data_IF_256567006791
#
_entry.id   IF_256567006791
#
_cell.length_a   1.000
_cell.length_b   1.000
_cell.length_c   1.000
_cell.angle_alpha   90.00
_cell.angle_beta   90.00
_cell.angle_gamma   90.00
#
_symmetry.space_group_name_H-M   'P 1'
#
loop_
_entity.id
_entity.type
_entity.pdbx_description
1 polymer ?
#
# COMPACT_ATOMS: atom_id res chain seq x y z
N UNK A 1 -19.55 -7.08 -12.25
CA UNK A 1 -18.92 -7.43 -10.99
C UNK A 1 -18.86 -6.39 -9.59
N UNK A 2 -18.88 -6.58 -8.80
CA UNK A 2 -19.04 -6.00 -7.80
C UNK A 2 -17.71 -5.54 -7.60
N UNK A 3 -17.43 -4.07 -7.29
CA UNK A 3 -15.88 -3.59 -7.02
C UNK A 3 -15.17 -4.44 -5.72
N UNK A 4 -14.04 -4.82 -5.67
CA UNK A 4 -13.49 -4.88 -4.75
C UNK A 4 -12.34 -4.24 -3.75
N UNK A 5 -12.62 -3.78 -3.07
CA UNK A 5 -11.84 -3.45 -1.85
C UNK A 5 -10.22 -3.80 -1.73
N UNK A 6 -9.56 -3.30 -1.82
CA UNK A 6 -8.21 -3.86 -0.89
C UNK A 6 -7.56 -2.85 -0.29
N UNK A 7 -6.15 -3.12 0.60
CA UNK A 7 -5.55 -2.44 1.67
C UNK A 7 -4.09 -2.94 1.73
N UNK A 8 -3.21 -1.69 1.97
CA UNK A 8 -1.92 -1.97 2.59
C UNK A 8 -1.69 -1.49 3.99
N UNK A 9 -0.99 -3.26 4.67
CA UNK A 9 -0.93 -2.33 6.17
C UNK A 9 0.38 -1.20 5.71
N UNK A 10 0.57 -0.17 6.88
CA UNK A 10 1.74 0.87 6.67
C UNK A 10 2.17 1.14 8.62
N UNK A 11 3.40 1.69 8.57
CA UNK A 11 3.67 2.06 9.80
C UNK A 11 2.55 2.86 11.15
N UNK A 12 1.78 2.27 11.67
CA UNK A 12 1.10 2.41 12.73
C UNK A 12 -0.54 2.74 12.33
N UNK A 13 -0.44 2.50 10.47
CA UNK A 13 -1.79 2.48 9.65
C UNK A 13 -2.15 1.21 8.80
N UNK A 14 -3.38 1.93 8.30
CA UNK A 14 -4.15 1.41 7.03
C UNK A 14 -4.23 1.36 5.91
N UNK A 15 -3.61 1.57 4.92
CA UNK A 15 -4.22 2.05 3.58
C UNK A 15 -5.28 1.42 3.20
N UNK A 16 -6.39 2.20 2.83
CA UNK A 16 -6.99 1.41 1.67
C UNK A 16 -7.44 1.96 0.07
N UNK A 17 -7.93 1.37 -0.91
CA UNK A 17 -7.92 1.50 -2.02
C UNK A 17 -9.56 0.98 -2.54
N UNK A 18 -9.94 2.49 -2.94
CA UNK A 18 -11.18 2.11 -3.62
C UNK A 18 -11.82 1.92 -5.04
N UNK A 19 -12.56 2.63 -5.84
CA UNK A 19 -12.88 2.56 -7.52
C UNK A 19 -12.41 4.64 -7.57
N UNK A 20 -12.67 5.17 -6.43
CA UNK A 20 -12.60 7.07 -7.18
C UNK A 20 -10.95 7.69 -6.36
N UNK A 21 -11.15 6.99 -5.01
CA UNK A 21 -10.07 7.62 -3.97
C UNK A 21 -9.06 6.27 -3.25
N UNK A 22 -8.59 7.04 -2.61
CA UNK A 22 -7.24 6.03 -1.73
C UNK A 22 -7.67 6.93 -0.29
N UNK A 23 -7.87 6.37 0.89
CA UNK A 23 -7.97 6.94 2.05
C UNK A 23 -6.62 5.86 2.82
N UNK A 24 -6.08 6.75 4.21
CA UNK A 24 -5.18 6.72 4.30
C UNK A 24 -5.20 6.44 6.17
N UNK A 25 -5.12 5.51 7.01
CA UNK A 25 -5.44 6.06 8.67
C UNK A 25 -4.29 5.80 8.60
N UNK A 26 -3.82 6.42 10.00
CA UNK A 26 -2.76 6.52 10.21
C UNK A 26 -3.03 6.81 12.02
N UNK A 27 -2.98 5.59 13.23
CA UNK A 27 -2.56 6.31 14.87
C UNK A 27 -1.23 7.14 15.12
N UNK A 28 -1.77 7.97 14.96
CA UNK A 28 -0.26 8.82 16.30
C UNK A 28 -0.72 8.43 17.56
N UNK A 29 0.94 9.02 18.37
CA UNK A 29 1.53 8.07 19.63
C UNK A 29 0.51 8.64 20.65
N UNK A 30 -0.37 9.98 20.71
CA UNK A 30 -1.55 10.35 21.71
C UNK A 30 -2.45 9.80 21.23
N UNK A 31 -2.72 8.92 20.23
CA UNK A 31 -3.65 7.76 20.42
C UNK A 31 -5.11 8.26 19.05
N UNK A 32 -4.47 9.84 18.36
CA UNK A 32 -5.75 10.04 17.37
C UNK A 32 -5.39 9.23 16.25
N UNK A 33 -6.50 9.62 15.21
CA UNK A 33 -6.15 9.09 13.93
C UNK A 33 -6.10 9.65 13.05
N UNK A 34 -4.95 9.54 12.30
CA UNK A 34 -4.80 11.22 11.04
C UNK A 34 -5.24 10.50 10.15
N UNK A 35 -6.23 10.44 9.34
CA UNK A 35 -6.61 10.21 7.96
C UNK A 35 -6.46 11.46 6.59
N UNK A 36 -5.87 10.60 5.86
CA UNK A 36 -5.58 11.37 4.31
C UNK A 36 -6.31 11.09 3.22
N UNK A 37 -6.81 11.60 1.99
CA UNK A 37 -7.35 10.78 1.14
C UNK A 37 -6.48 11.64 0.14
N UNK A 38 -6.85 10.11 -0.89
CA UNK A 38 -6.07 10.99 -2.31
C UNK A 38 -7.01 10.68 -4.14
N UNK A 39 -7.61 11.61 -4.62
CA UNK A 39 -8.19 10.36 -6.08
C UNK A 39 -7.62 10.06 -6.65
N UNK A 40 -7.67 8.73 -6.99
CA UNK A 40 -7.23 8.04 -8.17
C UNK A 40 -7.60 8.39 -8.93
N UNK A 41 -6.57 8.44 -9.90
CA UNK A 41 -6.44 8.89 -11.24
C UNK A 41 -7.34 8.01 -12.40
N UNK A 42 -8.57 7.89 -12.77
CA UNK A 42 -9.16 6.98 -13.50
C UNK A 42 -8.89 6.30 -14.98
N UNK A 43 -7.68 7.67 -15.65
CA UNK A 43 -7.36 7.30 -17.15
C UNK A 43 -6.42 5.93 -17.16
N UNK A 44 -5.47 5.60 -16.04
CA UNK A 44 -4.92 4.03 -16.41
C UNK A 44 -5.68 3.46 -16.62
N UNK A 45 -6.76 3.10 -15.63
CA UNK A 45 -7.58 1.79 -15.46
C UNK A 45 -8.64 2.07 -16.81
N UNK A 46 -8.97 2.92 -17.13
CA UNK A 46 -9.23 3.09 -19.01
C UNK A 46 -8.78 3.15 -19.88
N UNK A 47 -7.42 2.97 -20.15
CA UNK A 47 -6.67 2.59 -21.64
C UNK A 47 -7.12 1.64 -21.98
N UNK A 48 -6.75 1.24 -23.48
CA UNK A 48 -6.76 0.36 -23.88
C UNK A 48 -5.61 -0.69 -23.59
N UNK A 49 -4.50 -0.44 -23.08
CA UNK A 49 -3.80 -1.84 -22.36
C UNK A 49 -4.06 -2.12 -21.38
N UNK A 50 -4.87 -2.05 -20.79
CA UNK A 50 -5.76 -2.63 -19.55
C UNK A 50 -6.55 -3.97 -20.05
N UNK A 51 -6.71 -3.96 -21.60
CA UNK A 51 -7.44 -5.22 -22.14
C UNK A 51 -6.75 -6.62 -22.29
N UNK A 52 -4.73 -6.37 -22.42
CA UNK A 52 -4.22 -6.89 -22.03
C UNK A 52 -3.34 -7.52 -21.05
N UNK A 53 -3.92 -8.36 -20.47
CA UNK A 53 -3.43 -9.49 -19.23
C UNK A 53 -2.54 -9.32 -18.66
N UNK A 54 -1.36 -9.56 -19.87
CA UNK A 54 -0.08 -9.65 -19.47
C UNK A 54 0.54 -8.18 -19.00
N UNK A 55 0.28 -6.99 -19.60
CA UNK A 55 0.50 -5.45 -19.70
C UNK A 55 0.13 -5.14 -18.35
N UNK A 56 -1.14 -5.60 -18.16
CA UNK A 56 -2.44 -4.76 -17.06
C UNK A 56 -1.42 -5.71 -15.66
N UNK A 57 -1.58 -6.42 -15.78
CA UNK A 57 -0.77 -6.87 -14.25
C UNK A 57 0.75 -5.86 -13.84
N UNK A 58 1.82 -5.80 -15.25
CA UNK A 58 2.36 -4.84 -14.43
C UNK A 58 2.34 -3.46 -14.08
N UNK A 59 1.39 -2.75 -14.69
CA UNK A 59 0.78 -1.53 -14.86
C UNK A 59 0.30 -1.23 -12.97
N UNK A 60 -0.81 -2.35 -12.89
CA UNK A 60 -1.49 -2.26 -11.63
C UNK A 60 -0.52 -2.76 -10.18
N UNK A 61 0.46 -3.50 -10.43
CA UNK A 61 1.72 -3.41 -9.61
C UNK A 61 2.52 -2.26 -9.51
N UNK A 62 2.98 -1.68 -10.94
CA UNK A 62 3.74 -0.47 -10.54
C UNK A 62 2.87 0.57 -9.68
N UNK A 63 1.98 1.16 -9.99
CA UNK A 63 0.69 1.86 -9.13
C UNK A 63 0.85 1.32 -7.87
N UNK A 64 0.43 0.26 -8.11
CA UNK A 64 0.10 -0.16 -6.21
C UNK A 64 1.51 0.27 -5.23
N UNK A 65 2.42 -0.33 -6.06
CA UNK A 65 3.95 -0.03 -5.56
C UNK A 65 4.09 1.53 -5.04
N UNK A 66 4.22 2.13 -6.04
CA UNK A 66 4.16 3.62 -6.55
C UNK A 66 3.23 4.13 -5.27
N UNK A 67 2.12 3.77 -4.71
CA UNK A 67 1.21 4.20 -4.22
C UNK A 67 1.42 3.73 -2.15
N UNK A 68 1.96 2.27 -2.16
CA UNK A 68 2.58 1.86 -1.39
C UNK A 68 3.73 2.58 -0.93
N UNK A 69 5.26 2.97 -1.74
CA UNK A 69 5.65 3.85 -1.08
C UNK A 69 5.68 4.90 -0.58
N UNK A 70 4.51 5.84 -1.35
CA UNK A 70 4.05 7.30 -1.19
C UNK A 70 3.48 7.39 0.46
N UNK A 71 3.07 6.15 0.75
CA UNK A 71 1.99 6.09 1.68
C UNK A 71 2.93 5.23 2.79
N UNK A 72 3.60 4.45 2.60
CA UNK A 72 5.04 4.29 3.70
C UNK A 72 5.96 5.30 4.40
N UNK A 73 5.72 6.41 3.47
CA UNK A 73 6.33 7.69 4.02
C UNK A 73 5.40 8.56 4.38
N UNK A 74 4.15 9.01 4.27
CA UNK A 74 3.09 9.47 5.23
C UNK A 74 3.22 8.96 6.20
N UNK A 75 3.11 7.58 6.44
CA UNK A 75 2.73 6.62 7.94
C UNK A 75 4.21 7.17 8.88
N UNK A 76 5.28 6.86 7.89
CA UNK A 76 6.58 7.17 8.69
C UNK A 76 6.04 8.62 9.50
N UNK A 77 6.59 9.51 8.82
CA UNK A 77 6.34 11.27 8.83
C UNK A 77 4.96 11.56 9.86
N UNK A 78 4.00 10.97 9.73
CA UNK A 78 2.93 10.53 11.10
C UNK A 78 3.36 9.96 12.26
N UNK A 79 3.58 9.19 12.35
CA UNK A 79 4.12 8.47 13.78
C UNK A 79 5.26 9.18 14.11
N UNK A 80 6.11 9.81 13.82
CA UNK A 80 6.93 10.30 14.18
C UNK A 80 6.20 12.34 14.24
N UNK A 81 4.80 12.78 14.50
CA UNK A 81 3.97 13.89 15.33
C UNK A 81 3.99 13.46 16.72
N UNK A 82 4.57 14.51 17.47
CA UNK A 82 4.14 14.97 18.30
C UNK A 82 3.76 16.22 18.07
N UNK A 83 2.41 16.58 18.06
CA UNK A 83 1.73 17.90 18.34
C UNK A 83 2.23 18.66 18.83
N UNK A 84 2.76 18.66 20.31
CA UNK A 84 3.21 19.69 21.31
C UNK A 84 4.66 20.04 21.20
N UNK A 85 5.71 19.35 20.04
CA UNK A 85 7.02 19.23 19.62
C UNK A 85 7.80 20.41 19.12
N UNK A 86 6.85 20.69 18.16
CA UNK A 86 7.37 21.12 16.37
C UNK A 86 7.53 22.98 17.05
N UNK A 87 8.57 23.74 15.93
CA UNK A 87 9.05 24.66 16.41
C UNK A 87 8.91 25.24 14.99
N UNK A 88 8.91 26.31 14.64
CA UNK A 88 8.28 27.23 13.64
C UNK A 88 9.33 26.95 12.80
N UNK A 89 10.73 26.73 13.23
CA UNK A 89 11.94 26.17 12.06
C UNK A 89 11.69 25.09 11.05
N UNK A 90 11.24 23.94 11.95
CA UNK A 90 11.04 23.01 11.30
C UNK A 90 10.27 22.78 10.86
N UNK A 91 8.99 23.32 11.06
CA UNK A 91 7.62 23.91 10.35
C UNK A 91 7.84 24.16 9.14
N UNK A 92 8.72 24.95 9.16
CA UNK A 92 9.57 25.86 7.68
C UNK A 92 10.58 25.17 6.47
N UNK A 93 11.47 24.11 7.88
CA UNK A 93 12.02 22.88 7.04
C UNK A 93 11.16 21.66 6.03
N UNK A 94 10.11 21.42 7.20
CA UNK A 94 9.02 20.30 6.83
C UNK A 94 8.25 21.05 5.62
N UNK A 95 8.39 22.17 5.16
CA UNK A 95 7.68 22.53 4.09
C UNK A 95 8.31 22.88 2.89
N UNK A 96 9.61 23.19 3.17
CA UNK A 96 10.16 22.99 1.96
C UNK A 96 10.79 21.45 1.78
N UNK A 97 10.84 20.54 2.32
CA UNK A 97 10.70 19.09 2.06
C UNK A 97 9.57 18.43 1.50
N UNK A 98 8.13 19.01 1.62
CA UNK A 98 7.31 18.40 1.26
C UNK A 98 6.86 19.18 -0.29
N UNK A 99 7.57 20.79 -0.10
CA UNK A 99 7.63 21.10 -1.38
C UNK A 99 8.59 20.60 -2.03
N UNK A 100 9.69 20.58 -1.85
CA UNK A 100 10.62 19.17 -3.00
C UNK A 100 10.16 18.45 -3.17
N UNK A 101 9.15 17.51 -1.88
CA UNK A 101 8.61 16.83 -2.69
C UNK A 101 7.31 16.79 -3.60
N UNK A 102 6.56 17.73 -3.56
CA UNK A 102 5.73 18.27 -4.46
C UNK A 102 6.50 18.12 -6.33
N UNK A 103 7.68 19.05 -6.38
CA UNK A 103 8.41 18.22 -7.42
C UNK A 103 8.92 16.95 -7.88
N UNK A 104 8.99 16.62 -6.92
CA UNK A 104 9.07 14.44 -7.21
C UNK A 104 7.78 13.98 -7.54
N UNK A 105 6.40 14.32 -7.08
CA UNK A 105 5.27 13.89 -7.30
C UNK A 105 5.22 14.70 -8.98
N UNK A 106 5.45 15.31 -9.09
CA UNK A 106 5.33 15.80 -10.69
C UNK A 106 6.44 15.15 -11.22
N UNK A 107 7.51 14.70 -10.91
CA UNK A 107 8.37 14.35 -11.63
C UNK A 107 8.06 12.50 -11.72
N UNK A 108 7.30 11.87 -10.76
CA UNK A 108 7.03 10.78 -10.57
C UNK A 108 5.27 10.41 -11.65
N UNK A 109 4.60 11.68 -11.64
CA UNK A 109 3.52 12.08 -12.19
C UNK A 109 4.26 12.00 -13.89
N UNK A 110 5.19 12.76 -14.29
CA UNK A 110 5.77 12.99 -15.60
C UNK A 110 6.59 11.27 -15.70
N UNK A 111 7.27 10.55 -15.25
CA UNK A 111 7.38 9.30 -15.73
C UNK A 111 6.09 8.40 -15.60
N UNK A 112 5.05 8.56 -15.31
CA UNK A 112 4.09 7.67 -15.49
C UNK A 112 3.41 8.21 -16.49
N UNK A 113 3.63 9.08 -16.97
CA UNK A 113 3.05 10.08 -17.93
C UNK A 113 3.76 9.63 -19.10
N UNK A 114 5.20 9.11 -18.92
CA UNK A 114 6.40 9.32 -19.99
C UNK A 114 5.94 7.87 -19.83
N UNK A 115 6.04 6.94 -19.51
CA UNK A 115 5.77 5.57 -19.50
C UNK A 115 4.12 5.18 -20.31
N UNK A 116 3.19 6.24 -20.28
CA UNK A 116 1.91 6.27 -20.30
C UNK A 116 1.81 6.41 -22.18
N UNK A 117 2.97 7.88 -22.42
CA UNK A 117 3.54 8.61 -23.97
C UNK A 117 3.83 7.17 -24.61
N UNK A 118 5.21 6.88 -24.43
CA UNK A 118 5.50 5.80 -24.63
C UNK A 118 4.60 4.58 -24.92
N UNK A 119 3.31 4.45 -24.55
CA UNK A 119 2.86 3.28 -24.80
C UNK A 119 1.25 3.82 -25.30
N UNK A 120 0.82 5.20 -25.77
CA UNK A 120 -0.19 5.98 -25.76
C UNK A 120 -0.01 6.24 -27.22
N UNK A 121 0.53 5.93 -28.18
CA UNK A 121 0.55 5.98 -29.86
C UNK A 121 -0.91 5.37 -29.99
N UNK A 122 -2.41 5.58 -29.60
CA UNK A 122 -3.81 5.56 -30.68
C UNK A 122 -4.55 6.67 -29.64
N UNK A 123 -4.55 7.77 -30.57
CA UNK A 123 -5.71 8.48 -30.39
C UNK A 123 -7.20 8.89 -29.88
N UNK A 124 -7.42 9.78 -30.06
CA UNK A 124 -8.52 10.90 -30.03
C UNK A 124 -9.21 11.13 -28.72
N UNK A 125 -8.93 12.54 -27.71
CA UNK A 125 -9.75 12.76 -27.10
C UNK A 125 -10.44 13.28 -27.10
N UNK A 126 -11.84 13.02 -26.66
CA UNK A 126 -13.10 14.04 -26.21
C UNK A 126 -12.99 15.32 -25.57
N UNK A 127 -13.69 16.47 -26.24
CA UNK A 127 -13.48 17.32 -25.70
C UNK A 127 -14.61 17.44 -24.88
N UNK A 128 -14.52 17.77 -23.74
CA UNK A 128 -15.59 18.59 -22.74
C UNK A 128 -15.59 20.06 -22.94
N UNK A 129 -17.04 20.34 -23.06
CA UNK A 129 -17.08 21.98 -23.13
C UNK A 129 -18.01 21.99 -21.96
N UNK A 130 -17.66 22.72 -21.17
CA UNK A 130 -19.31 23.28 -20.26
C UNK A 130 -19.84 23.81 -21.25
N UNK A 131 -21.06 23.60 -21.59
CA UNK A 131 -22.47 24.80 -21.43
C UNK A 131 -22.82 25.49 -20.35
N UNK A 132 -22.74 26.68 -20.09
CA UNK A 132 -23.35 27.53 -19.37
C UNK A 132 -24.80 27.80 -19.39
N UNK A 133 -25.42 27.69 -18.28
CA UNK A 133 -26.67 28.30 -18.40
C UNK A 133 -27.08 27.28 -16.74
N UNK A 134 -27.75 28.41 -15.28
CA UNK A 134 -28.71 28.02 -14.56
C UNK A 134 -26.96 28.13 -13.30
N UNK A 135 -27.25 29.26 -12.80
CA UNK A 135 -26.41 29.75 -11.42
C UNK A 135 -27.27 30.99 -10.99
N UNK A 136 -28.70 30.80 -10.81
CA UNK A 136 -29.07 31.65 -10.14
C UNK A 136 -29.98 31.76 -8.86
N UNK A 137 -29.75 30.92 -7.32
CA UNK A 137 -30.28 31.49 -6.76
C UNK A 137 -29.21 31.24 -5.70
N UNK A 138 -28.93 31.81 -4.46
CA UNK A 138 -28.15 31.75 -3.15
C UNK A 138 -28.56 32.97 -2.84
N UNK A 139 -29.49 32.98 -2.22
CA UNK A 139 -29.32 34.29 -0.96
C UNK A 139 -29.66 33.69 0.46
N UNK A 140 -29.09 33.60 0.87
CA UNK A 140 -29.10 33.32 3.00
C UNK A 140 -27.69 32.58 2.70
N UNK A 141 -26.91 32.88 2.72
CA UNK A 141 -25.72 31.64 3.43
C UNK A 141 -24.40 32.42 3.90
N UNK A 142 -24.64 33.74 4.49
CA UNK A 142 -23.74 34.60 5.05
C UNK A 142 -23.67 35.16 6.46
N UNK A 143 -25.32 34.80 6.74
CA UNK A 143 -24.94 34.93 8.52
C UNK A 143 -24.22 33.75 9.55
N UNK A 144 -24.52 32.56 8.95
CA UNK A 144 -23.99 31.78 9.76
C UNK A 144 -22.60 31.44 9.90
N UNK A 145 -22.00 31.74 8.66
CA UNK A 145 -20.94 32.07 8.69
C UNK A 145 -20.12 32.90 10.71
N UNK A 146 -20.80 34.03 10.27
CA UNK A 146 -20.18 35.44 11.37
C UNK A 146 -20.32 34.42 12.88
N UNK A 147 -21.64 33.95 13.15
CA UNK A 147 -21.83 33.77 14.36
C UNK A 147 -20.60 32.54 14.84
N UNK A 148 -20.62 31.35 13.91
CA UNK A 148 -19.46 30.63 14.30
C UNK A 148 -17.98 31.16 14.58
N UNK A 149 -17.38 32.10 14.02
CA UNK A 149 -16.48 32.90 14.24
C UNK A 149 -15.94 33.80 15.46
N UNK A 150 -17.28 34.01 15.63
CA UNK A 150 -17.11 34.85 17.23
C UNK A 150 -17.46 33.75 18.23
N UNK A 151 -17.86 32.75 18.44
CA UNK A 151 -17.90 31.78 19.06
C UNK A 151 -16.68 30.70 18.98
N UNK A 152 -15.58 30.90 18.20
CA UNK A 152 -14.40 30.17 17.79
C UNK A 152 -13.23 31.17 18.83
N UNK A 153 -13.18 32.38 19.05
CA UNK A 153 -12.46 33.37 19.85
C UNK A 153 -12.88 33.18 21.03
N UNK A 154 -13.44 32.69 21.73
CA UNK A 154 -13.53 32.59 23.43
C UNK A 154 -13.38 31.65 23.99
N UNK A 155 -12.63 30.79 22.78
CA UNK A 155 -12.16 29.73 23.96
C UNK A 155 -10.80 29.08 23.83
N UNK A 156 -9.92 29.90 22.59
CA UNK A 156 -8.40 30.23 22.91
C UNK A 156 -7.32 31.19 24.06
N UNK A 157 -8.22 31.25 24.99
CA UNK A 157 -7.48 31.78 25.67
C UNK A 157 -7.61 31.16 27.55
N UNK A 158 -6.45 30.26 27.27
CA UNK A 158 -6.05 29.41 28.43
C UNK A 158 -4.59 28.92 28.10
N UNK A 159 -3.60 29.36 29.10
CA UNK A 159 -1.83 29.53 28.81
C UNK A 159 -1.52 27.62 29.42
N UNK A 160 -0.51 26.88 29.03
CA UNK A 160 0.05 25.90 29.87
C UNK A 160 1.53 26.08 29.52
N UNK A 161 1.98 25.98 30.42
CA UNK A 161 3.50 26.20 31.46
C UNK A 161 4.94 25.99 29.99
N UNK A 162 5.59 26.55 30.04
CA UNK A 162 7.08 26.01 29.71
C UNK A 162 8.20 25.71 30.02
N UNK A 163 8.41 24.37 29.71
CA UNK A 163 9.75 23.89 29.34
C UNK A 163 9.62 22.81 28.55
N UNK A 164 10.97 23.41 27.70
CA UNK A 164 11.19 22.91 26.39
C UNK A 164 12.33 21.61 26.82
N UNK A 165 12.33 20.19 26.14
CA UNK A 165 13.28 19.43 26.39
C UNK A 165 13.88 19.14 25.42
N UNK A 166 15.11 19.46 25.22
CA UNK A 166 15.58 19.28 23.73
C UNK A 166 15.36 18.14 23.29
N UNK A 167 14.85 17.51 21.79
CA UNK A 167 15.85 16.60 20.87
C UNK A 167 16.51 17.23 19.52
N UNK A 168 17.69 17.10 19.43
CA UNK A 168 18.57 17.25 17.85
C UNK A 168 18.04 16.07 17.17
N UNK A 169 17.34 15.47 16.34
CA UNK A 169 17.05 14.81 14.99
C UNK A 169 17.94 15.84 13.83
N UNK A 170 19.30 14.95 13.46
CA UNK A 170 19.44 15.73 12.35
C UNK A 170 18.69 14.59 10.69
N UNK A 171 18.16 15.55 10.10
CA UNK A 171 17.70 15.40 8.88
C UNK A 171 18.46 14.26 8.27
N UNK A 172 18.06 13.00 7.72
CA UNK A 172 18.45 12.08 6.98
C UNK A 172 18.75 12.64 5.88
N UNK A 173 19.88 12.69 5.01
CA UNK A 173 20.15 12.97 4.38
C UNK A 173 20.08 11.98 2.95
N UNK A 174 19.56 13.31 1.69
CA UNK A 174 18.51 12.53 0.58
C UNK A 174 19.82 11.27 0.13
N UNK A 175 21.33 11.41 0.24
CA UNK A 175 22.22 10.24 -0.45
C UNK A 175 21.83 9.19 0.90
N UNK A 176 22.53 9.28 1.96
CA UNK A 176 21.50 8.62 3.04
C UNK A 176 20.58 7.44 2.72
N UNK A 177 19.49 8.02 2.28
CA UNK A 177 18.12 7.43 1.72
C UNK A 177 18.56 6.59 0.55
N UNK A 178 19.15 7.72 -0.26
CA UNK A 178 19.48 6.54 -1.64
C UNK A 178 20.32 5.51 -1.38
N UNK A 179 21.23 5.54 -0.71
CA UNK A 179 22.41 4.55 -0.12
C UNK A 179 21.84 3.35 0.49
N UNK A 180 20.62 3.17 1.47
CA UNK A 180 19.92 2.19 2.27
C UNK A 180 18.79 1.94 1.55
N UNK A 181 18.37 2.58 0.27
CA UNK A 181 17.33 1.75 -0.71
C UNK A 181 18.33 1.09 -1.94
N UNK A 182 19.67 1.51 -2.22
CA UNK A 182 20.74 0.55 -2.85
C UNK A 182 20.88 -0.46 -1.87
N UNK A 183 21.64 -0.48 -1.05
CA UNK A 183 22.02 -1.34 -0.30
C UNK A 183 20.70 -2.37 0.37
N UNK A 184 19.10 -2.21 0.25
CA UNK A 184 18.55 -2.87 0.79
C UNK A 184 17.82 -3.64 -0.46
N UNK A 185 17.90 -3.23 -1.83
CA UNK A 185 17.70 -3.69 -2.64
C UNK A 185 18.83 -4.87 -3.43
N UNK A 186 20.19 -4.29 -3.18
CA UNK A 186 21.18 -5.44 -3.22
C UNK A 186 21.32 -6.21 -2.36
N UNK A 187 20.72 -6.38 -1.27
CA UNK A 187 20.67 -7.23 -0.31
C UNK A 187 19.59 -8.27 -0.83
N UNK A 188 18.33 -7.81 -0.92
CA UNK A 188 17.32 -8.52 -1.65
C UNK A 188 17.97 -9.44 -2.89
N UNK A 189 18.29 -8.92 -3.74
CA UNK A 189 18.77 -9.82 -4.47
C UNK A 189 19.95 -10.58 -4.61
N UNK A 190 20.67 -10.32 -3.67
CA UNK A 190 21.95 -11.05 -3.25
C UNK A 190 21.14 -12.47 -2.51
N UNK A 191 20.27 -12.01 -1.35
CA UNK A 191 19.53 -12.73 -0.43
C UNK A 191 18.67 -13.80 -1.47
N UNK A 192 17.57 -13.34 -2.22
CA UNK A 192 16.43 -14.25 -3.28
C UNK A 192 16.85 -14.55 -4.56
N UNK A 193 18.09 -14.00 -4.74
CA UNK A 193 18.58 -14.45 -6.26
C UNK A 193 19.78 -15.03 -5.69
N UNK A 194 21.01 -14.61 -5.56
CA UNK A 194 21.74 -15.24 -5.84
C UNK A 194 22.01 -16.03 -4.91
N UNK A 195 21.72 -16.20 -3.30
CA UNK A 195 22.06 -17.04 -3.01
C UNK A 195 21.50 -18.74 -3.15
N UNK A 196 20.41 -18.85 -3.60
CA UNK A 196 19.55 -20.10 -3.90
C UNK A 196 20.78 -20.27 -4.86
N UNK A 197 21.07 -19.67 -6.01
CA UNK A 197 22.14 -20.28 -6.92
C UNK A 197 23.33 -20.38 -6.35
N UNK A 198 23.74 -19.86 -5.80
CA UNK A 198 25.00 -19.76 -5.53
C UNK A 198 25.17 -21.53 -4.06
N UNK A 199 24.55 -21.91 -3.55
CA UNK A 199 23.91 -22.74 -3.07
C UNK A 199 23.47 -23.91 -3.60
N UNK A 200 23.11 -24.32 -4.82
CA UNK A 200 22.88 -25.31 -5.52
C UNK A 200 23.74 -25.62 -6.13
N UNK A 201 25.13 -24.83 -6.19
CA UNK A 201 26.55 -25.43 -7.09
C UNK A 201 27.20 -25.49 -6.46
N UNK A 202 26.71 -25.71 -5.10
CA UNK A 202 28.19 -26.27 -3.89
C UNK A 202 27.35 -27.53 -4.06
N UNK A 203 25.87 -28.50 -4.95
CA UNK A 203 25.35 -29.66 -4.48
C UNK A 203 26.10 -30.06 -6.17
N UNK A 204 26.70 -29.31 -7.15
CA UNK A 204 27.06 -29.32 -8.62
C UNK A 204 27.59 -31.17 -8.86
N UNK A 205 28.82 -30.76 -8.07
CA UNK A 205 29.76 -32.09 -8.17
C UNK A 205 29.51 -33.22 -7.37
N UNK A 206 28.47 -33.32 -6.56
CA UNK A 206 27.60 -34.64 -6.14
C UNK A 206 26.62 -34.76 -6.79
N UNK A 207 25.77 -34.26 -7.70
CA UNK A 207 24.70 -34.60 -8.65
C UNK A 207 24.98 -34.27 -9.71
N UNK A 208 25.03 -35.22 -10.45
CA UNK A 208 25.45 -35.09 -12.29
C UNK A 208 23.86 -34.51 -12.87
N UNK A 209 23.28 -34.62 -12.39
CA UNK A 209 21.81 -33.95 -12.98
C UNK A 209 21.20 -32.51 -12.76
N UNK A 210 21.50 -32.14 -14.09
CA UNK A 210 20.75 -30.48 -14.41
C UNK A 210 19.50 -30.09 -13.73
N UNK A 211 18.28 -30.76 -13.84
CA UNK A 211 17.05 -31.28 -13.36
C UNK A 211 16.95 -31.31 -12.60
N UNK A 212 18.04 -32.25 -11.47
CA UNK A 212 17.36 -32.70 -9.96
C UNK A 212 18.48 -30.99 -9.37
N UNK A 213 19.61 -30.80 -9.96
CA UNK A 213 20.21 -29.25 -9.25
C UNK A 213 19.15 -27.94 -9.64
N UNK A 214 18.73 -27.78 -10.67
CA UNK A 214 17.50 -26.95 -10.55
C UNK A 214 16.21 -27.14 -9.68
N UNK A 215 15.77 -27.97 -9.82
CA UNK A 215 14.59 -28.73 -8.65
C UNK A 215 14.99 -28.11 -6.88
N UNK A 216 16.08 -28.15 -6.60
CA UNK A 216 16.86 -28.26 -5.49
C UNK A 216 16.81 -26.32 -5.46
N UNK A 217 17.22 -26.17 -6.38
CA UNK A 217 17.49 -24.58 -6.02
C UNK A 217 16.12 -23.77 -6.27
N UNK A 218 15.06 -24.75 -6.73
CA UNK A 218 14.06 -24.03 -6.29
C UNK A 218 13.21 -24.49 -4.89
N UNK A 219 13.81 -25.57 -4.26
CA UNK A 219 13.37 -26.00 -3.19
C UNK A 219 14.32 -24.96 -2.29
N UNK A 220 15.53 -24.60 -2.46
CA UNK A 220 16.05 -23.52 -1.53
C UNK A 220 15.68 -22.31 -1.89
N UNK A 221 15.16 -21.65 -2.58
CA UNK A 221 14.39 -20.65 -3.08
C UNK A 221 13.27 -19.99 -2.33
N UNK A 222 12.47 -21.27 -1.77
CA UNK A 222 11.34 -21.31 -1.48
C UNK A 222 11.73 -21.26 -0.06
N UNK A 223 12.67 -22.05 0.82
CA UNK A 223 13.27 -22.11 2.19
C UNK A 223 13.37 -20.94 2.35
N UNK A 224 14.63 -20.31 1.47
CA UNK A 224 15.25 -19.11 1.50
C UNK A 224 14.06 -17.76 2.25
N UNK A 225 12.72 -17.77 1.05
CA UNK A 225 11.65 -17.09 1.51
C UNK A 225 10.70 -17.60 2.81
N UNK A 226 10.80 -18.41 3.51
CA UNK A 226 9.63 -18.98 4.26
C UNK A 226 10.68 -18.61 5.48
N UNK A 227 11.87 -19.11 5.28
CA UNK A 227 12.77 -18.90 6.42
C UNK A 227 13.21 -17.24 6.69
N UNK A 228 13.22 -16.28 5.95
CA UNK A 228 13.29 -15.19 6.09
C UNK A 228 11.81 -14.57 6.41
N UNK A 229 10.87 -15.01 6.01
CA UNK A 229 9.22 -14.50 6.56
C UNK A 229 9.59 -14.66 7.94
N UNK A 230 9.64 -15.94 8.15
CA UNK A 230 9.45 -16.42 9.99
C UNK A 230 10.62 -15.58 10.57
N UNK A 231 12.40 -15.40 9.87
CA UNK A 231 13.10 -14.85 10.80
C UNK A 231 12.42 -13.22 11.45
N UNK A 232 12.13 -12.14 10.42
CA UNK A 232 11.31 -11.33 10.58
C UNK A 232 10.63 -10.88 11.31
N UNK A 233 9.17 -12.16 11.05
CA UNK A 233 7.80 -12.31 11.87
C UNK A 233 8.38 -12.09 13.75
N UNK A 234 9.65 -12.32 14.18
CA UNK A 234 10.25 -12.41 15.31
C UNK A 234 10.13 -11.10 15.92
N UNK A 235 10.70 -10.10 14.94
CA UNK A 235 10.66 -8.52 15.03
C UNK A 235 9.30 -8.16 15.90
N UNK A 236 9.89 -7.61 16.87
CA UNK A 236 8.27 -6.97 17.46
C UNK A 236 8.36 -5.38 16.46
N UNK A 237 9.07 -4.85 15.69
CA UNK A 237 7.99 -3.58 14.75
C UNK A 237 7.44 -4.27 13.47
N UNK A 238 8.14 -5.52 12.99
CA UNK A 238 7.34 -6.28 11.66
C UNK A 238 6.51 -6.77 12.56
N UNK A 239 6.16 -7.49 13.99
CA UNK A 239 5.19 -7.58 14.42
C UNK A 239 3.71 -6.74 14.03
N UNK A 240 4.18 -5.77 14.70
CA UNK A 240 3.12 -4.74 14.72
C UNK A 240 2.16 -3.99 12.90
N UNK A 241 2.88 -3.87 12.09
CA UNK A 241 2.59 -3.96 11.46
C UNK A 241 2.29 -4.79 10.52
N UNK A 242 2.30 -6.51 11.05
CA UNK A 242 1.40 -7.70 10.48
C UNK A 242 0.45 -7.57 11.04
N UNK A 243 -0.06 -6.82 12.46
CA UNK A 243 -1.26 -6.49 13.16
C UNK A 243 -1.90 -5.71 12.02
N UNK A 244 -1.47 -4.55 12.16
CA UNK A 244 -2.29 -3.57 11.31
C UNK A 244 -2.42 -4.45 10.09
N UNK A 245 -1.59 -5.27 9.30
CA UNK A 245 -2.42 -6.36 8.64
C UNK A 245 -3.36 -7.04 8.32
N UNK A 246 -3.58 -7.92 9.69
CA UNK A 246 -4.64 -8.34 10.27
C UNK A 246 -5.73 -7.37 10.37
N UNK A 247 -5.39 -6.52 10.47
CA UNK A 247 -6.58 -5.12 11.08
C UNK A 247 -7.62 -5.43 9.29
N UNK A 248 -6.70 -4.98 8.27
CA UNK A 248 -7.13 -4.68 6.51
C UNK A 248 -7.76 -5.85 6.55
N UNK A 249 -7.40 -7.10 6.66
CA UNK A 249 -8.12 -8.56 6.15
C UNK A 249 -9.38 -8.67 7.03
N UNK A 250 -8.83 -8.38 8.56
CA UNK A 250 -10.20 -8.29 9.06
C UNK A 250 -11.43 -7.70 8.57
N UNK A 251 -11.35 -6.30 8.52
CA UNK A 251 -12.43 -5.39 8.08
C UNK A 251 -12.76 -5.44 6.43
N UNK A 252 -11.76 -6.02 5.80
CA UNK A 252 -12.31 -6.54 4.71
C UNK A 252 -13.19 -7.93 4.69
N UNK A 253 -13.06 -8.29 4.99
CA UNK A 253 -13.96 -10.04 5.19
C UNK A 253 -14.95 -9.35 5.78
N UNK A 254 -15.27 -9.17 6.88
CA UNK A 254 -16.03 -8.10 7.75
C UNK A 254 -17.40 -7.23 6.31
N UNK A 255 -16.48 -6.28 5.82
CA UNK A 255 -17.54 -5.91 4.80
C UNK A 255 -18.07 -6.82 3.79
N UNK A 256 -17.24 -7.63 3.01
CA UNK A 256 -17.46 -8.61 1.99
C UNK A 256 -18.66 -9.61 2.21
N UNK A 257 -18.57 -10.04 3.57
CA UNK A 257 -19.39 -10.71 4.23
C UNK A 257 -21.29 -9.57 4.86
N UNK A 258 -20.60 -8.22 4.76
CA UNK A 258 -22.28 -7.45 4.70
C UNK A 258 -22.26 -7.27 6.27
N UNK A 259 -21.24 -7.35 7.19
CA UNK A 259 -21.29 -6.95 8.32
C UNK A 259 -21.18 -5.63 8.91
N UNK A 260 -21.65 -4.90 9.95
CA UNK A 260 -21.56 -3.79 10.42
C UNK A 260 -20.07 -3.59 10.94
N UNK A 261 -19.64 -2.38 10.45
CA UNK A 261 -18.52 -1.54 10.84
C UNK A 261 -17.74 -1.48 11.68
N UNK A 262 -17.68 -2.30 12.79
CA UNK A 262 -17.38 -2.13 14.29
C UNK A 262 -16.24 -2.35 14.64
N UNK A 263 -15.33 -2.18 15.14
CA UNK A 263 -14.08 -2.99 16.14
C UNK A 263 -14.41 -4.67 16.62
N UNK A 264 -15.92 -4.65 17.74
CA UNK A 264 -16.37 -5.80 18.16
C UNK A 264 -17.02 -6.90 16.58
N UNK A 265 -17.77 -6.52 15.90
CA UNK A 265 -18.14 -6.99 15.00
C UNK A 265 -16.67 -7.48 14.05
N UNK A 266 -16.12 -6.69 14.10
CA UNK A 266 -14.83 -6.90 12.46
C UNK A 266 -13.46 -7.93 13.69
N UNK A 267 -13.36 -8.08 15.01
CA UNK A 267 -12.34 -8.78 15.51
C UNK A 267 -12.97 -10.02 14.69
N UNK A 268 -13.96 -10.56 14.88
CA UNK A 268 -14.71 -11.96 14.81
C UNK A 268 -14.10 -12.38 13.35
N UNK A 269 -13.61 -11.78 12.23
CA UNK A 269 -13.28 -12.31 11.04
C UNK A 269 -11.91 -12.58 11.34
N UNK A 270 -11.47 -13.57 10.27
CA UNK A 270 -10.19 -14.58 9.48
C UNK A 270 -9.30 -12.79 9.06
N UNK A 271 -7.94 -13.01 10.14
CA UNK A 271 -6.89 -12.61 9.26
C UNK A 271 -6.10 -12.71 7.86
N UNK A 272 -6.90 -14.03 7.45
CA UNK A 272 -6.52 -14.44 5.84
C UNK A 272 -7.51 -14.05 5.11
N UNK A 273 -6.94 -13.45 4.08
CA UNK A 273 -8.29 -13.09 2.91
C UNK A 273 -7.52 -13.47 1.18
N UNK A 274 -8.26 -13.73 0.21
CA UNK A 274 -7.91 -14.34 -1.02
C UNK A 274 -7.18 -13.31 -1.85
N UNK A 275 -7.24 -12.30 -1.36
CA UNK A 275 -6.68 -11.72 -2.38
C UNK A 275 -5.53 -10.74 -1.86
N UNK A 276 -4.18 -10.96 -1.10
CA UNK A 276 -3.56 -10.38 -0.41
C UNK A 276 -2.48 -10.56 -0.82
N UNK A 277 -1.49 -9.94 -0.87
CA UNK A 277 -0.22 -9.37 -1.79
C UNK A 277 1.13 -10.25 -1.09
N UNK A 278 0.73 -10.95 -0.11
CA UNK A 278 1.60 -12.01 0.49
C UNK A 278 1.72 -12.93 -0.28
N UNK A 279 0.20 -13.65 -0.55
CA UNK A 279 0.32 -14.51 -1.90
C UNK A 279 0.93 -14.71 -2.79
N UNK A 280 1.25 -13.51 -3.52
CA UNK A 280 2.03 -12.51 -4.20
C UNK A 280 3.56 -13.24 -4.63
N UNK A 281 4.18 -12.73 -3.81
CA UNK A 281 5.62 -13.18 -3.43
C UNK A 281 5.88 -14.98 -3.52
N UNK A 282 5.13 -15.49 -2.97
CA UNK A 282 4.75 -17.00 -3.15
C UNK A 282 4.72 -17.61 -5.11
N UNK A 283 3.58 -17.06 -5.10
CA UNK A 283 3.55 -17.33 -6.17
C UNK A 283 4.49 -17.20 -7.24
N UNK A 284 5.07 -16.40 -7.62
CA UNK A 284 6.35 -15.79 -7.73
C UNK A 284 7.12 -16.83 -7.92
N UNK A 285 7.31 -16.95 -6.76
CA UNK A 285 8.35 -17.64 -6.60
C UNK A 285 8.47 -19.40 -7.06
N UNK A 286 7.06 -19.63 -6.78
CA UNK A 286 6.09 -21.47 -7.27
C UNK A 286 6.44 -21.24 -8.78
N UNK A 287 5.92 -20.20 -9.72
CA UNK A 287 5.80 -20.17 -11.15
C UNK A 287 7.15 -19.84 -11.60
N UNK A 288 8.51 -19.28 -10.29
CA UNK A 288 9.29 -19.21 -11.06
C UNK A 288 10.38 -20.37 -10.91
N UNK A 289 10.21 -21.34 -10.25
CA UNK A 289 10.53 -22.83 -10.04
C UNK A 289 10.16 -23.13 -11.58
N UNK A 290 8.82 -23.88 -11.93
CA UNK A 290 7.95 -24.02 -12.84
C UNK A 290 8.70 -23.68 -14.13
N UNK A 291 8.83 -22.61 -14.37
CA UNK A 291 9.49 -21.75 -15.98
C UNK A 291 10.81 -22.13 -15.67
N UNK A 292 11.80 -22.04 -14.58
CA UNK A 292 13.02 -22.17 -14.92
C UNK A 292 13.16 -23.94 -15.20
N UNK A 293 12.58 -24.47 -14.45
CA UNK A 293 12.70 -25.60 -14.69
C UNK A 293 12.42 -26.21 -16.08
N UNK A 294 11.42 -25.53 -16.69
CA UNK A 294 10.77 -25.82 -18.27
C UNK A 294 12.03 -25.41 -19.35
N UNK A 295 12.58 -24.05 -19.18
CA UNK A 295 13.85 -23.55 -19.77
C UNK A 295 14.96 -24.66 -19.32
N UNK A 296 15.47 -24.86 -18.22
CA UNK A 296 16.19 -25.81 -17.96
C UNK A 296 16.28 -26.99 -18.90
N UNK A 297 14.90 -27.77 -19.62
CA UNK A 297 15.15 -28.97 -20.53
C UNK A 297 15.79 -28.43 -21.93
N UNK A 298 15.82 -26.92 -22.27
CA UNK A 298 16.19 -26.87 -23.82
C UNK A 298 17.94 -26.80 -23.90
N UNK A 299 18.41 -27.10 -22.07
CA UNK A 299 19.99 -27.07 -22.50
C UNK A 299 20.52 -25.38 -22.89
N UNK A 300 20.21 -24.54 -22.37
CA UNK A 300 20.17 -23.03 -22.50
C UNK A 300 22.16 -23.00 -21.74
N UNK A 301 22.62 -22.27 -22.19
CA UNK A 301 23.95 -21.71 -21.27
C UNK A 301 23.82 -21.41 -20.29
N UNK A 302 24.66 -21.19 -19.39
CA UNK A 302 24.71 -20.69 -17.60
C UNK A 302 24.44 -19.25 -17.63
N UNK A 303 25.04 -18.31 -18.63
CA UNK A 303 24.96 -16.93 -18.77
C UNK A 303 23.49 -16.57 -19.18
N UNK A 304 22.69 -17.18 -20.20
CA UNK A 304 21.23 -17.43 -20.65
C UNK A 304 20.63 -17.23 -19.81
N UNK A 305 20.53 -18.06 -18.46
CA UNK A 305 19.79 -18.86 -17.04
C UNK A 305 19.86 -17.55 -16.70
N UNK A 306 20.85 -17.17 -16.09
CA UNK A 306 21.21 -15.77 -15.32
C UNK A 306 20.76 -14.98 -15.95
N UNK A 307 20.73 -14.00 -17.47
CA UNK A 307 20.06 -13.47 -17.35
C UNK A 307 18.26 -13.59 -17.72
N UNK A 308 17.92 -14.59 -18.13
CA UNK A 308 16.47 -15.02 -18.18
C UNK A 308 15.97 -14.66 -16.87
N UNK A 309 16.58 -15.41 -16.22
CA UNK A 309 16.00 -14.99 -14.08
C UNK A 309 15.53 -12.99 -13.94
N UNK A 310 16.52 -12.34 -14.33
CA UNK A 310 16.47 -10.92 -14.09
C UNK A 310 15.49 -10.66 -15.42
N UNK A 311 15.61 -10.78 -16.39
CA UNK A 311 14.30 -10.46 -17.47
C UNK A 311 13.00 -10.99 -17.13
N UNK A 312 13.29 -12.09 -16.63
CA UNK A 312 11.78 -12.32 -16.71
C UNK A 312 11.40 -12.43 -15.57
N UNK A 313 11.32 -11.48 -14.51
CA UNK A 313 10.62 -11.20 -13.61
C UNK A 313 9.48 -10.25 -13.68
N UNK A 314 9.48 -9.22 -14.60
CA UNK A 314 8.33 -8.28 -15.47
C UNK A 314 7.04 -9.32 -15.43
N UNK A 315 7.36 -11.06 -16.09
CA UNK A 315 6.74 -11.71 -16.96
C UNK A 315 6.23 -12.67 -15.51
N UNK A 316 7.02 -12.70 -14.90
CA UNK A 316 6.45 -14.17 -13.56
C UNK A 316 5.36 -13.42 -12.44
N UNK A 317 5.91 -11.81 -12.24
CA UNK A 317 5.23 -10.80 -11.90
C UNK A 317 3.45 -10.97 -12.38
N UNK A 318 3.78 -10.27 -13.59
CA UNK A 318 2.65 -10.50 -14.75
C UNK A 318 1.81 -11.44 -14.56
N UNK A 319 2.23 -13.07 -14.30
CA UNK A 319 1.57 -13.72 -14.04
C UNK A 319 0.95 -14.52 -13.65
N UNK A 320 1.64 -13.85 -12.24
CA UNK A 320 1.44 -13.89 -10.68
C UNK A 320 0.17 -13.41 -10.28
N UNK A 321 0.12 -11.80 -10.94
CA UNK A 321 -1.07 -11.04 -10.30
C UNK A 321 -2.20 -11.59 -11.10
N UNK A 322 -2.44 -12.21 -12.54
CA UNK A 322 -3.62 -12.29 -13.73
C UNK A 322 -3.98 -14.05 -13.14
N UNK A 323 -2.99 -14.76 -12.27
CA UNK A 323 -3.23 -15.96 -11.63
C UNK A 323 -4.04 -15.30 -9.88
N UNK A 324 -3.68 -14.44 -8.83
CA UNK A 324 -4.51 -13.94 -8.25
C UNK A 324 -5.77 -13.63 -8.41
N UNK A 325 -6.04 -13.07 -9.47
CA UNK A 325 -6.68 -12.30 -9.85
C UNK A 325 -8.30 -13.31 -10.03
N UNK A 326 -7.50 -14.26 -10.96
CA UNK A 326 -8.46 -15.13 -11.57
C UNK A 326 -8.95 -16.10 -10.61
N UNK A 327 -7.96 -16.84 -9.51
CA UNK A 327 -8.41 -17.94 -8.57
C UNK A 327 -9.00 -17.20 -7.81
N UNK A 328 -8.78 -15.89 -7.09
CA UNK A 328 -9.88 -15.29 -6.38
C UNK A 328 -11.48 -15.47 -6.68
N UNK A 329 -11.22 -15.11 -7.93
CA UNK A 329 -12.95 -15.09 -8.72
C UNK A 329 -13.53 -16.37 -8.71
N UNK A 330 -12.49 -17.70 -8.54
CA UNK A 330 -12.98 -18.72 -8.56
C UNK A 330 -13.07 -19.59 -7.19
N UNK A 331 -12.74 -19.18 -6.08
CA UNK A 331 -12.54 -19.58 -5.05
C UNK A 331 -13.60 -20.33 -4.73
N UNK A 332 -14.77 -20.38 -4.88
CA UNK A 332 -16.06 -21.35 -4.85
C UNK A 332 -15.37 -23.25 -5.16
N UNK A 333 -14.75 -22.73 -6.57
CA UNK A 333 -14.36 -24.36 -7.26
C UNK A 333 -13.19 -25.11 -5.97
N UNK A 334 -13.28 -26.43 -6.01
CA UNK A 334 -12.29 -27.07 -4.45
C UNK A 334 -11.24 -27.18 -5.17
N UNK A 335 -10.47 -27.43 -6.24
CA UNK A 335 -9.77 -27.60 -6.85
C UNK A 335 -8.90 -26.18 -6.62
N UNK A 336 -9.43 -25.00 -7.32
CA UNK A 336 -8.78 -23.52 -7.16
C UNK A 336 -8.37 -23.44 -5.55
N UNK A 337 -9.73 -23.69 -5.01
CA UNK A 337 -9.45 -23.44 -3.11
C UNK A 337 -8.35 -24.05 -2.55
N UNK A 338 -7.76 -25.52 -3.28
CA UNK A 338 -6.70 -26.02 -2.66
C UNK A 338 -5.35 -25.61 -3.40
N UNK A 339 -5.19 -25.43 -4.75
CA UNK A 339 -4.47 -24.55 -5.12
C UNK A 339 -4.07 -23.39 -4.58
N UNK A 340 -4.63 -22.61 -3.74
CA UNK A 340 -4.76 -21.68 -2.86
C UNK A 340 -4.32 -21.48 -1.62
N UNK A 341 -4.62 -22.92 -1.30
CA UNK A 341 -3.99 -23.07 0.01
C UNK A 341 -2.72 -22.64 0.87
N UNK A 342 -2.10 -23.34 0.11
CA UNK A 342 -0.55 -22.84 0.52
C UNK A 342 0.07 -21.48 0.47
N UNK A 343 -0.48 -20.74 -0.46
CA UNK A 343 -0.77 -19.08 0.05
C UNK A 343 -1.55 -18.21 1.03
N UNK A 344 -2.93 -19.03 1.10
CA UNK A 344 -3.39 -18.99 2.68
C UNK A 344 -2.47 -19.09 3.70
N UNK A 345 -1.90 -20.31 3.93
CA UNK A 345 -1.54 -20.67 4.96
C UNK A 345 0.54 -19.83 5.45
N UNK A 346 0.72 -19.27 4.36
CA UNK A 346 1.64 -18.42 4.45
C UNK A 346 1.48 -16.79 5.04
N UNK A 347 0.08 -16.45 4.53
CA UNK A 347 -0.52 -15.76 5.08
C UNK A 347 -0.80 -15.54 6.75
N UNK A 348 -0.26 -16.58 7.17
CA UNK A 348 -0.58 -16.34 8.55
C UNK A 348 1.35 -16.49 9.65
N UNK A 349 2.29 -16.19 8.62
CA UNK A 349 3.24 -15.78 9.25
C UNK A 349 3.49 -14.27 8.81
N UNK A 350 2.76 -13.61 8.06
CA UNK A 350 2.75 -11.70 7.60
C UNK A 350 1.59 -11.09 8.24
N UNK A 351 0.53 -12.11 8.99
CA UNK A 351 -0.65 -10.94 9.62
C UNK A 351 -0.44 -11.58 11.01
N UNK A 352 -1.04 -10.94 12.06
CA UNK A 352 -1.10 -10.98 13.36
C UNK A 352 -2.44 -10.57 13.90
N UNK A 353 -3.05 -11.22 14.90
CA UNK A 353 -4.41 -10.62 15.65
C UNK A 353 -4.37 -9.18 16.06
N UNK A 354 -4.83 -8.06 15.55
CA UNK A 354 -4.77 -7.01 15.59
C UNK A 354 -5.71 -6.44 17.16
N UNK A 355 -5.20 -5.03 17.70
CA UNK A 355 -5.69 -4.64 18.72
C UNK A 355 -7.08 -3.76 18.18
N UNK A 356 -8.30 -3.47 19.15
CA UNK A 356 -9.07 -2.99 18.98
C UNK A 356 -8.90 -1.63 18.20
N UNK A 357 -7.67 -0.68 18.72
CA UNK A 357 -7.58 0.58 18.02
C UNK A 357 -6.81 0.37 16.70
N UNK A 358 -6.17 -0.80 16.60
CA UNK A 358 -6.10 -0.96 15.08
C UNK A 358 -6.99 -1.42 13.84
N UNK A 359 -8.18 -2.25 14.41
CA UNK A 359 -9.24 -2.34 13.79
C UNK A 359 -9.90 -0.83 13.31
N UNK A 360 -10.12 0.26 14.76
CA UNK A 360 -10.58 1.04 14.30
C UNK A 360 -10.05 2.23 13.30
N UNK A 361 -8.62 2.12 13.19
CA UNK A 361 -7.57 2.73 12.05
C UNK A 361 -8.25 2.21 10.79
N UNK A 362 -8.27 0.80 10.84
CA UNK A 362 -8.62 0.09 9.58
C UNK A 362 -10.13 0.44 8.91
N UNK A 363 -11.01 0.25 9.76
CA UNK A 363 -12.48 1.06 9.85
C UNK A 363 -12.08 2.41 9.52
N UNK A 364 -12.12 3.45 9.69
CA UNK A 364 -11.48 4.56 9.35
C UNK A 364 -11.09 4.62 7.63
N UNK A 365 -9.97 4.12 7.54
CA UNK A 365 -9.39 4.23 6.07
C UNK A 365 -10.89 3.46 5.16
N UNK A 366 -11.33 2.49 5.51
CA UNK A 366 -12.52 1.73 4.55
C UNK A 366 -13.37 2.58 4.37
N UNK A 367 -14.12 2.87 5.80
CA UNK A 367 -15.10 3.93 5.50
C UNK A 367 -15.07 5.35 4.47
N UNK A 368 -13.87 6.21 4.45
CA UNK A 368 -13.35 7.08 4.15
C UNK A 368 -13.54 6.81 2.32
N UNK A 369 -13.26 5.57 2.32
CA UNK A 369 -13.24 5.40 0.64
C UNK A 369 -14.74 4.80 -0.20
N UNK A 370 -15.29 4.21 0.89
CA UNK A 370 -17.02 4.01 1.00
C UNK A 370 -18.10 5.31 0.09
N UNK A 371 -17.42 6.22 1.55
CA UNK A 371 -18.00 7.30 1.50
C UNK A 371 -18.06 7.99 -0.28
N UNK A 372 -16.54 7.71 -0.58
CA UNK A 372 -15.98 8.54 -1.58
C UNK A 372 -16.68 7.86 -3.32
N UNK A 373 -16.96 6.65 -3.12
CA UNK A 373 -17.58 5.22 -3.99
C UNK A 373 -19.15 5.12 -3.98
N UNK A 374 -19.69 6.71 -2.76
CA UNK A 374 -20.80 6.60 -2.82
C UNK A 374 -21.77 5.71 -2.03
N UNK A 375 -20.83 4.76 -1.18
CA UNK A 375 -21.77 4.04 -0.32
C UNK A 375 -22.02 4.21 0.89
N UNK A 376 -21.55 4.99 1.31
CA UNK A 376 -21.91 5.80 2.54
C UNK A 376 -22.01 7.50 2.61
N UNK A 377 -23.19 7.34 3.06
CA UNK A 377 -23.69 9.19 3.21
C UNK A 377 -22.89 9.75 4.19
N UNK A 378 -22.55 11.04 4.29
CA UNK A 378 -22.13 12.05 4.73
C UNK A 378 -22.61 11.69 6.17
N UNK A 379 -23.92 12.00 6.27
CA UNK A 379 -24.28 11.87 7.30
C UNK A 379 -24.20 10.40 8.87
N UNK A 380 -24.24 9.23 8.19
CA UNK A 380 -23.40 8.21 8.11
C UNK A 380 -21.94 7.92 8.62
N UNK A 381 -21.29 8.76 7.94
CA UNK A 381 -20.27 7.99 7.96
C UNK A 381 -19.74 9.64 9.02
N UNK A 382 -20.42 10.82 9.30
CA UNK A 382 -20.31 11.62 11.00
C UNK A 382 -20.79 11.00 11.49
N UNK A 383 -21.97 10.22 11.96
CA UNK A 383 -22.52 9.60 13.05
C UNK A 383 -21.13 8.39 13.65
N UNK A 384 -20.54 7.87 12.90
CA UNK A 384 -19.31 6.71 12.84
C UNK A 384 -18.31 7.46 13.42
N UNK A 385 -17.66 8.33 12.64
CA UNK A 385 -16.87 9.17 13.48
C UNK A 385 -16.53 10.07 14.03
N UNK A 386 -17.98 10.59 15.14
CA UNK A 386 -18.11 10.90 16.42
C UNK A 386 -17.57 9.73 17.35
N UNK A 387 -17.70 8.44 16.63
CA UNK A 387 -17.29 7.46 17.96
C UNK A 387 -15.70 6.81 17.91
N UNK A 388 -14.93 7.51 17.15
CA UNK A 388 -13.92 7.82 16.70
C UNK A 388 -12.85 8.81 16.61
N UNK A 389 -11.65 8.64 17.48
CA UNK A 389 -10.91 10.01 17.45
C UNK A 389 -9.87 9.87 16.10
N UNK A 390 -10.64 10.31 15.32
CA UNK A 390 -10.32 10.85 13.80
C UNK A 390 -10.17 12.30 13.76
N UNK A 391 -8.96 12.94 12.98
CA UNK A 391 -8.87 14.58 12.82
C UNK A 391 -8.36 14.58 11.18
N UNK A 392 -9.32 15.19 10.65
CA UNK A 392 -8.42 15.24 8.72
C UNK A 392 -6.88 15.30 8.71
N UNK A 393 -5.91 15.23 8.10
CA UNK A 393 -4.80 15.13 8.03
C UNK A 393 -4.93 16.80 7.78
N UNK A 394 -3.99 17.22 8.08
CA UNK A 394 -3.84 19.12 7.94
C UNK A 394 -3.78 19.34 6.67
N UNK A 395 -4.82 20.13 6.22
CA UNK A 395 -4.99 20.55 4.93
C UNK A 395 -3.81 20.70 3.94
N UNK A 396 -3.21 20.79 3.19
CA UNK A 396 -2.18 21.51 2.80
C UNK A 396 -2.61 23.26 2.68
N UNK A 397 -2.80 23.82 3.19
CA UNK A 397 -3.03 25.65 3.44
C UNK A 397 -3.16 25.74 4.84
N UNK A 398 -3.69 24.83 5.66
CA UNK A 398 -3.89 25.29 7.31
C UNK A 398 -2.56 25.39 8.11
N UNK A 399 -1.07 24.99 7.55
CA UNK A 399 0.09 25.71 8.48
C UNK A 399 0.61 26.51 7.60
N UNK A 400 -0.37 27.45 7.28
CA UNK A 400 0.22 29.27 6.64
C UNK A 400 -0.99 30.34 6.62
N UNK A 401 -1.66 29.82 7.92
CA UNK A 401 -2.63 31.18 8.51
C UNK A 401 -2.78 31.51 10.07
N UNK A 402 -1.40 30.93 10.62
CA UNK A 402 -1.32 31.88 11.92
C UNK A 402 -0.15 32.52 11.66
N UNK A 403 0.25 33.48 11.33
CA UNK A 403 1.10 34.75 11.29
C UNK A 403 0.79 36.02 10.35
#
# INVERSE_FOLDING_TARGET
MKFSYGGQAVIEGVMMRGQRQMAVAVRVPNGEIILKSEPLTSKIYTSKIMKWPFLRGLVLLWDTLVLGMQTLFFSANAALLDPKALTEEEQQRREKQVKSWSLWSNLTLALRSLVFLTLAEVEARPKFSPSAEDWTTWDNATEDYARWKAEAAEVEAQPLSNQPLKMEEEPISGWALWGTMAFSLGFAVVLFFLSPLLLSRLLKDTLHNEFLINFIEGILRLAVLVGYLWLISRMKDIQRVFQYHGAEHKTINAYEAGATLNPETVKLYSTVHTRCGTSFLLLVVLISILLFMLISLFGIPFWMTFLSRILLVPVLASIAYEYIKWSASRYSNPIVRAAMQPGLALQKLTTREPEAAMLQVSIASLERVLLADGLLTEAEWAARRRQLPVRPAPVRGELGAVA
#
